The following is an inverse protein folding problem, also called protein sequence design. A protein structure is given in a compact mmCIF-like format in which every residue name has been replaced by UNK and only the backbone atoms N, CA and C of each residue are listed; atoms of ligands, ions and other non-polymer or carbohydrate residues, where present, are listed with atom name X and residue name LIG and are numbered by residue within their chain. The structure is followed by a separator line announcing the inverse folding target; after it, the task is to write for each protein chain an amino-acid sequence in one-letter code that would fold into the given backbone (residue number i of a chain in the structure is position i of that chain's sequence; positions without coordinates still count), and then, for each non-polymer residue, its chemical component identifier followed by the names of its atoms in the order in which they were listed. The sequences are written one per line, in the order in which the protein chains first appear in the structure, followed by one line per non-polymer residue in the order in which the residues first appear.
data_IF_675492924951
#
_entry.id   IF_675492924951
#
_cell.length_a   1.000
_cell.length_b   1.000
_cell.length_c   1.000
_cell.angle_alpha   90.00
_cell.angle_beta   90.00
_cell.angle_gamma   90.00
#
_symmetry.space_group_name_H-M   'P 1'
#
loop_
_entity.id
_entity.type
_entity.pdbx_description
1 polymer ?
#
# COMPACT_ATOMS: atom_id res chain seq x y z
N UNK A 1 -23.50 7.62 -13.80
CA UNK A 1 -23.51 7.94 -12.40
C UNK A 1 -24.57 7.48 -11.38
N UNK A 2 -25.71 7.06 -11.97
CA UNK A 2 -26.73 6.66 -11.15
C UNK A 2 -27.06 4.92 -11.09
N UNK A 3 -26.02 4.37 -11.49
CA UNK A 3 -26.55 2.98 -10.92
C UNK A 3 -25.77 2.51 -9.96
N UNK A 4 -24.87 3.33 -9.45
CA UNK A 4 -23.56 2.82 -7.97
C UNK A 4 -24.68 3.36 -7.19
N UNK A 5 -24.93 4.73 -7.16
CA UNK A 5 -25.73 5.62 -6.05
C UNK A 5 -26.70 4.67 -5.40
N UNK A 6 -28.03 3.97 -6.59
CA UNK A 6 -29.17 3.82 -6.45
C UNK A 6 -28.86 2.74 -5.72
N UNK A 7 -27.58 1.29 -6.15
CA UNK A 7 -26.86 0.38 -5.00
C UNK A 7 -26.67 0.80 -3.66
N UNK A 8 -25.88 1.81 -3.95
CA UNK A 8 -25.88 2.04 -2.37
C UNK A 8 -26.97 2.71 -1.57
N UNK A 9 -27.71 3.60 -2.09
CA UNK A 9 -29.43 3.74 -1.69
C UNK A 9 -30.06 2.49 -1.13
N UNK A 10 -30.17 1.69 -2.23
CA UNK A 10 -30.88 0.38 -1.76
C UNK A 10 -30.09 -0.21 -0.39
N UNK A 11 -29.00 -0.44 -0.21
CA UNK A 11 -28.21 -0.72 0.90
C UNK A 11 -28.71 -0.18 2.36
N UNK A 12 -29.10 1.26 2.00
CA UNK A 12 -29.30 1.98 3.39
C UNK A 12 -30.80 2.10 3.48
N UNK A 13 -31.67 2.15 2.38
CA UNK A 13 -33.11 2.11 2.89
C UNK A 13 -33.98 0.95 1.92
N UNK A 14 -32.91 -0.16 1.84
CA UNK A 14 -34.12 -1.35 1.62
C UNK A 14 -34.12 -1.06 -0.26
N UNK A 15 -34.02 -2.28 -1.23
CA UNK A 15 -33.97 -1.98 -2.18
C UNK A 15 -35.32 -1.31 -3.20
N UNK A 16 -36.82 -1.31 -2.28
CA UNK A 16 -37.63 -0.84 -2.51
C UNK A 16 -37.74 0.39 -2.23
N UNK A 17 -36.91 1.33 -1.39
CA UNK A 17 -36.59 2.35 -1.55
C UNK A 17 -35.32 3.12 -2.11
N UNK A 18 -34.72 2.47 -2.74
CA UNK A 18 -33.68 2.98 -3.38
C UNK A 18 -33.33 4.52 -3.32
N UNK A 19 -34.49 5.24 -4.40
CA UNK A 19 -34.29 6.55 -4.29
C UNK A 19 -34.54 7.59 -3.73
N UNK A 20 -35.22 6.91 -2.18
CA UNK A 20 -34.85 7.70 -1.48
C UNK A 20 -33.61 7.86 -0.90
N UNK A 21 -33.13 6.30 -0.43
CA UNK A 21 -31.61 6.30 -0.22
C UNK A 21 -30.33 7.09 -0.68
N UNK A 22 -31.27 7.11 -2.11
CA UNK A 22 -29.85 7.91 -3.23
C UNK A 22 -29.83 9.10 -2.73
N UNK A 23 -31.05 9.73 -2.47
CA UNK A 23 -31.53 11.35 -2.07
C UNK A 23 -30.51 11.18 -0.84
N UNK A 24 -30.55 10.61 -0.56
CA UNK A 24 -29.85 11.23 1.54
C UNK A 24 -28.29 10.81 0.99
N UNK A 25 -28.08 10.06 0.48
CA UNK A 25 -26.62 10.12 0.11
C UNK A 25 -26.04 11.11 -0.78
N UNK A 26 -26.64 11.33 -1.96
CA UNK A 26 -26.60 12.97 -2.56
C UNK A 26 -26.23 13.97 -1.36
N UNK A 27 -27.12 14.47 -0.51
CA UNK A 27 -27.49 15.28 0.62
C UNK A 27 -26.24 14.95 1.39
N UNK A 28 -26.10 14.15 2.25
CA UNK A 28 -24.57 13.33 2.60
C UNK A 28 -23.49 14.51 1.39
N UNK A 29 -22.83 13.47 0.60
CA UNK A 29 -22.07 13.64 -0.42
C UNK A 29 -21.78 15.18 -0.74
N UNK A 30 -23.07 16.15 -0.97
CA UNK A 30 -23.11 17.84 -0.70
C UNK A 30 -23.18 18.51 0.23
N UNK A 31 -22.94 17.90 1.61
CA UNK A 31 -23.26 18.69 2.76
C UNK A 31 -21.10 19.02 2.95
N UNK A 32 -21.44 20.43 3.66
CA UNK A 32 -20.06 21.04 3.88
C UNK A 32 -20.29 20.32 5.62
N UNK A 33 -20.46 19.63 6.06
CA UNK A 33 -20.45 19.37 7.38
C UNK A 33 -19.68 17.35 7.21
N UNK A 34 -20.00 17.35 5.75
CA UNK A 34 -19.53 16.25 5.64
C UNK A 34 -17.60 16.20 4.98
N UNK A 35 -16.75 15.40 5.77
CA UNK A 35 -15.41 15.63 5.58
C UNK A 35 -14.62 14.23 5.15
N UNK A 36 -13.48 14.26 4.69
CA UNK A 36 -12.56 12.98 4.06
C UNK A 36 -12.45 12.68 6.21
N UNK A 37 -12.27 13.17 6.96
CA UNK A 37 -11.65 13.22 8.02
C UNK A 37 -12.86 12.61 8.87
N UNK A 38 -14.02 12.37 9.05
CA UNK A 38 -15.15 11.65 9.38
C UNK A 38 -15.07 9.85 9.32
N UNK A 39 -14.56 9.84 7.89
CA UNK A 39 -14.15 8.47 7.24
C UNK A 39 -13.19 7.88 7.92
N UNK A 40 -12.02 8.73 7.90
CA UNK A 40 -10.54 8.42 8.51
C UNK A 40 -10.96 7.60 9.72
N UNK A 41 -11.14 9.05 10.91
CA UNK A 41 -11.99 8.61 12.20
C UNK A 41 -12.76 7.47 12.66
N UNK A 42 -13.34 6.90 11.34
CA UNK A 42 -13.79 5.56 11.49
C UNK A 42 -13.22 4.11 11.22
N UNK A 43 -12.03 5.06 10.33
CA UNK A 43 -11.80 3.17 9.66
C UNK A 43 -10.59 3.17 11.03
N UNK A 44 -10.17 3.84 11.43
CA UNK A 44 -8.64 4.44 12.47
C UNK A 44 -9.84 3.51 13.98
N UNK A 45 -10.65 3.83 14.02
CA UNK A 45 -11.79 2.89 15.03
C UNK A 45 -11.83 1.92 15.47
N UNK A 46 -12.03 1.30 13.88
CA UNK A 46 -12.42 -0.14 13.65
C UNK A 46 -10.75 -0.89 13.10
N UNK A 47 -9.87 -0.06 12.69
CA UNK A 47 -8.36 -0.41 13.23
C UNK A 47 -8.46 -0.98 14.72
N UNK A 48 -7.94 0.06 15.55
CA UNK A 48 -8.03 -0.22 17.05
C UNK A 48 -8.68 -1.44 17.42
N UNK A 49 -9.76 -1.28 17.13
CA UNK A 49 -10.95 -2.94 17.43
C UNK A 49 -10.19 -3.96 16.89
N UNK A 50 -9.89 -3.78 15.68
CA UNK A 50 -9.05 -5.47 15.35
C UNK A 50 -7.50 -5.54 15.86
N UNK A 51 -7.19 -4.34 16.01
CA UNK A 51 -5.85 -4.65 16.26
C UNK A 51 -5.59 -5.53 18.18
N UNK A 52 -6.51 -5.11 18.86
CA UNK A 52 -6.85 -5.57 20.09
C UNK A 52 -7.67 -7.03 19.62
N UNK A 53 -8.14 -6.99 18.77
CA UNK A 53 -8.75 -8.52 18.86
C UNK A 53 -7.53 -9.44 18.34
N UNK A 54 -6.84 -8.95 17.49
CA UNK A 54 -5.90 -9.78 16.60
C UNK A 54 -4.73 -9.98 17.68
N UNK A 55 -4.35 -9.30 18.63
CA UNK A 55 -3.35 -9.35 19.86
C UNK A 55 -4.06 -10.60 20.58
N UNK A 56 -5.59 -10.39 21.07
CA UNK A 56 -5.91 -11.10 21.72
C UNK A 56 -6.13 -12.53 21.02
N UNK A 57 -5.64 -12.83 20.03
CA UNK A 57 -5.51 -14.55 19.72
C UNK A 57 -4.49 -14.53 19.21
N UNK A 58 -3.08 -13.79 19.66
CA UNK A 58 -2.15 -14.42 19.46
C UNK A 58 -1.56 -14.00 18.16
N UNK A 59 -2.35 -13.21 17.49
CA UNK A 59 -1.72 -13.23 15.67
C UNK A 59 -1.06 -12.06 15.78
N UNK A 60 0.28 -12.10 15.15
CA UNK A 60 1.15 -10.75 14.57
C UNK A 60 0.17 -9.78 13.54
N UNK A 61 -0.15 -8.57 14.24
CA UNK A 61 -0.85 -7.41 12.84
C UNK A 61 0.72 -7.01 12.40
N UNK A 62 -0.26 -6.89 11.09
CA UNK A 62 0.45 -7.07 9.60
C UNK A 62 0.05 -5.69 9.32
N UNK A 63 1.05 -4.31 9.16
CA UNK A 63 0.28 -2.84 8.71
C UNK A 63 0.60 -2.84 6.61
N UNK A 64 0.01 -3.25 5.92
CA UNK A 64 0.42 -3.61 4.15
C UNK A 64 0.34 -2.11 4.06
N UNK A 65 1.37 -1.56 3.54
CA UNK A 65 1.43 -0.68 2.43
C UNK A 65 1.26 -0.78 1.31
N UNK A 66 0.53 0.37 0.00
CA UNK A 66 -0.19 -0.36 -0.78
C UNK A 66 -0.39 1.32 -1.35
N UNK A 67 0.33 1.79 -2.52
CA UNK A 67 0.15 3.05 -3.63
C UNK A 67 -0.41 2.43 -5.08
N UNK A 68 -1.62 3.59 -5.58
CA UNK A 68 -1.87 2.65 -6.94
C UNK A 68 -2.44 4.45 -7.23
N UNK A 69 -3.10 4.40 -8.56
CA UNK A 69 -4.04 5.45 -9.13
C UNK A 69 -5.33 5.13 -9.68
N UNK A 70 -6.27 6.11 -9.34
CA UNK A 70 -7.78 5.98 -9.94
C UNK A 70 -7.37 6.76 -10.95
N UNK A 71 -7.74 6.26 -11.84
CA UNK A 71 -8.14 6.75 -13.62
C UNK A 71 -9.69 7.58 -13.96
N UNK A 72 -9.41 7.86 -14.34
CA UNK A 72 -11.38 9.07 -14.42
C UNK A 72 -11.18 9.71 -15.69
N UNK A 73 -10.72 8.80 -16.24
CA UNK A 73 -10.74 9.40 -18.23
C UNK A 73 -11.80 10.13 -18.32
N UNK A 74 -13.21 9.92 -18.00
CA UNK A 74 -14.16 10.00 -18.41
C UNK A 74 -14.42 12.02 -17.64
N UNK A 75 -13.15 12.21 -16.82
CA UNK A 75 -13.40 13.49 -15.99
C UNK A 75 -12.56 14.60 -16.32
N UNK A 76 -13.01 15.37 -17.07
CA UNK A 76 -12.17 17.00 -17.15
C UNK A 76 -12.03 18.19 -16.34
N UNK A 77 -13.29 17.77 -15.75
CA UNK A 77 -13.56 19.06 -15.17
C UNK A 77 -13.62 19.02 -13.27
N UNK A 78 -13.31 17.59 -12.67
CA UNK A 78 -13.28 17.38 -11.92
C UNK A 78 -11.73 18.57 -11.21
N UNK A 79 -12.04 18.65 -10.03
CA UNK A 79 -10.50 19.83 -9.48
C UNK A 79 -9.75 18.33 -8.47
N UNK A 80 -8.14 19.15 -8.74
CA UNK A 80 -7.56 18.07 -8.05
C UNK A 80 -6.80 16.78 -9.08
N UNK A 81 -7.87 16.99 -10.31
CA UNK A 81 -7.12 15.67 -11.74
C UNK A 81 -5.77 15.99 -11.73
N UNK A 82 -4.56 15.13 -11.43
CA UNK A 82 -3.55 15.09 -12.47
C UNK A 82 -3.34 14.13 -13.47
N UNK A 83 -2.45 13.91 -14.07
CA UNK A 83 -1.81 12.65 -15.18
C UNK A 83 -1.51 11.47 -14.46
N UNK A 84 -2.04 10.55 -14.73
CA UNK A 84 -2.32 8.99 -14.50
C UNK A 84 -1.75 8.15 -15.37
N UNK A 85 -0.84 6.90 -14.95
CA UNK A 85 -0.38 6.08 -16.74
C UNK A 85 -1.43 5.02 -16.16
N UNK A 86 -2.19 5.20 -17.34
CA UNK A 86 -3.75 4.17 -17.24
C UNK A 86 -3.22 2.71 -17.15
N UNK A 87 -3.55 1.97 -16.42
CA UNK A 87 -3.46 0.32 -17.02
C UNK A 87 -4.37 0.05 -18.17
N UNK A 88 -5.46 0.42 -18.40
CA UNK A 88 -6.73 0.06 -19.34
C UNK A 88 -6.07 0.12 -20.48
N UNK A 89 -5.32 1.46 -20.69
CA UNK A 89 -4.99 1.48 -21.81
C UNK A 89 -3.66 0.89 -22.39
N UNK A 90 -2.90 0.80 -21.81
CA UNK A 90 -1.33 -0.15 -21.32
C UNK A 90 -2.04 -1.95 -22.09
N UNK A 91 -3.19 -2.37 -21.38
CA UNK A 91 -3.31 -3.81 -21.63
C UNK A 91 -4.24 -3.69 -23.18
N UNK A 92 -4.61 -2.58 -23.61
CA UNK A 92 -5.50 -2.81 -24.74
C UNK A 92 -4.46 -2.40 -25.57
N UNK A 93 -3.60 -1.48 -25.63
CA UNK A 93 -2.57 -1.62 -26.78
C UNK A 93 -1.20 -2.57 -26.75
N UNK A 94 -1.57 -4.14 -25.72
CA UNK A 94 -0.71 -5.20 -25.86
C UNK A 94 -1.14 -5.90 -26.79
N UNK A 95 -1.60 -5.77 -28.19
CA UNK A 95 -1.76 -6.47 -29.09
C UNK A 95 -0.52 -6.92 -30.24
N UNK A 96 -1.33 -7.80 -30.81
CA UNK A 96 -0.15 -8.52 -31.47
C UNK A 96 0.56 -7.75 -32.68
N UNK A 97 2.29 -7.89 -32.44
CA UNK A 97 2.95 -7.06 -32.94
C UNK A 97 2.91 -7.71 -34.35
N UNK A 98 3.09 -6.29 -35.88
CA UNK A 98 2.75 -6.23 -36.75
C UNK A 98 1.18 -5.80 -37.46
N UNK A 99 0.58 -5.98 -36.23
CA UNK A 99 -1.11 -5.30 -36.63
C UNK A 99 -1.35 -4.03 -36.38
N UNK A 100 -0.67 -3.77 -34.95
CA UNK A 100 -0.49 -2.36 -34.56
C UNK A 100 0.55 -2.00 -33.76
N UNK A 101 1.31 -0.59 -34.07
CA UNK A 101 2.25 -0.24 -33.38
C UNK A 101 2.21 0.62 -32.29
N UNK A 102 2.09 0.23 -30.77
CA UNK A 102 1.18 0.96 -29.68
C UNK A 102 2.34 1.84 -29.84
N UNK A 103 1.93 3.20 -29.51
CA UNK A 103 2.63 4.29 -28.98
C UNK A 103 3.82 3.68 -27.65
N UNK A 104 5.10 4.48 -27.93
CA UNK A 104 6.16 4.66 -27.23
C UNK A 104 6.38 4.66 -25.72
N UNK A 105 5.33 5.99 -25.96
CA UNK A 105 5.36 6.75 -24.84
C UNK A 105 4.40 6.02 -23.48
N UNK A 106 4.46 6.12 -22.51
CA UNK A 106 3.58 6.08 -21.49
C UNK A 106 2.06 6.99 -21.70
N UNK A 107 0.99 6.08 -21.43
CA UNK A 107 -0.66 6.14 -21.73
C UNK A 107 -1.21 7.07 -20.50
N UNK A 108 -1.13 8.16 -20.75
CA UNK A 108 -1.71 8.89 -19.26
C UNK A 108 -3.08 8.95 -20.00
N UNK A 109 -3.86 9.16 -18.22
CA UNK A 109 -5.41 9.59 -18.29
C UNK A 109 -5.39 10.81 -17.02
N UNK A 110 -6.45 11.79 -17.21
CA UNK A 110 -6.74 12.30 -15.76
C UNK A 110 -6.66 11.27 -14.45
N UNK A 111 -6.66 11.59 -13.62
CA UNK A 111 -6.97 11.06 -12.45
C UNK A 111 -6.11 11.36 -10.87
N UNK A 112 -6.42 10.38 -10.26
CA UNK A 112 -5.60 10.43 -8.96
C UNK A 112 -4.98 9.47 -8.20
N UNK A 113 -3.22 10.12 -7.26
CA UNK A 113 -3.12 9.29 -6.79
C UNK A 113 -3.55 8.48 -5.57
N UNK A 114 -2.86 7.27 -5.44
CA UNK A 114 -3.94 6.94 -3.69
C UNK A 114 -2.76 6.49 -3.12
N UNK A 115 -2.16 6.66 -1.85
CA UNK A 115 -1.83 5.58 -0.78
C UNK A 115 -2.26 5.28 0.14
N UNK A 116 -2.51 4.52 0.37
CA UNK A 116 -3.07 3.31 1.79
C UNK A 116 -2.79 2.55 2.45
N UNK A 117 -2.77 2.56 4.04
CA UNK A 117 -2.70 1.33 4.90
C UNK A 117 -3.55 0.38 5.13
N UNK A 118 -3.22 -0.92 5.22
CA UNK A 118 -4.34 -1.84 5.29
C UNK A 118 -3.96 -3.00 6.65
N UNK A 119 -4.62 -2.93 7.59
CA UNK A 119 -4.37 -3.74 8.37
C UNK A 119 -4.73 -6.05 8.19
N UNK A 120 -3.77 -6.70 8.50
CA UNK A 120 -4.08 -7.76 8.31
C UNK A 120 -3.57 -8.85 9.45
N UNK A 121 -3.12 -9.94 9.44
CA UNK A 121 -2.65 -11.03 9.49
C UNK A 121 -2.26 -12.41 9.06
N UNK A 122 -1.76 -13.21 9.48
CA UNK A 122 -1.14 -14.32 8.37
C UNK A 122 -2.43 -15.23 8.33
N UNK A 123 -3.45 -15.38 7.39
CA UNK A 123 -4.48 -15.73 6.92
C UNK A 123 -6.07 -15.28 7.53
N UNK A 124 -5.50 -13.82 7.80
CA UNK A 124 -6.69 -12.85 7.95
C UNK A 124 -7.23 -12.48 6.60
N UNK A 125 -8.90 -11.79 6.69
CA UNK A 125 -8.97 -10.92 5.96
C UNK A 125 -7.77 -9.51 6.27
N UNK A 126 -8.46 -9.11 4.85
CA UNK A 126 -7.39 -7.21 5.12
C UNK A 126 -9.21 -6.45 5.46
N UNK A 127 -8.48 -5.13 5.87
CA UNK A 127 -9.09 -4.27 6.36
C UNK A 127 -8.45 -2.65 5.88
N UNK A 128 -9.20 -1.67 5.60
CA UNK A 128 -8.34 -0.48 5.30
C UNK A 128 -8.21 0.18 6.84
N UNK A 129 -7.14 0.63 7.00
CA UNK A 129 -6.63 1.45 8.44
C UNK A 129 -6.85 3.17 8.29
N UNK A 130 -6.13 3.60 6.70
CA UNK A 130 -6.05 4.67 6.19
C UNK A 130 -5.93 4.66 4.92
N UNK A 131 -6.60 5.99 4.24
CA UNK A 131 -6.01 5.66 2.24
C UNK A 131 -6.04 7.45 2.07
N UNK A 132 -5.10 8.04 1.82
CA UNK A 132 -4.69 9.19 1.67
C UNK A 132 -5.04 9.60 -0.32
N UNK A 133 -6.14 10.38 -0.96
CA UNK A 133 -5.93 10.91 -2.48
C UNK A 133 -5.21 11.92 -2.57
N UNK A 134 -4.36 11.98 -3.22
CA UNK A 134 -3.31 13.40 -3.69
C UNK A 134 -2.97 13.52 -4.99
N UNK A 135 -2.62 14.21 -5.83
CA UNK A 135 -2.50 14.85 -7.01
C UNK A 135 -1.08 15.35 -7.02
N UNK A 136 -0.65 15.50 -8.31
CA UNK A 136 1.13 15.65 -8.75
C UNK A 136 0.91 17.27 -9.57
N UNK A 137 -0.43 18.07 -9.53
CA UNK A 137 -0.37 19.29 -10.15
C UNK A 137 -1.69 20.15 -9.48
N UNK A 138 -1.43 21.39 -9.63
CA UNK A 138 -2.30 22.64 -9.30
C UNK A 138 -2.37 22.95 -7.74
N UNK A 139 -3.11 23.23 -7.38
CA UNK A 139 -3.12 24.03 -6.20
C UNK A 139 -3.18 22.99 -4.95
N UNK A 140 -3.96 21.93 -5.10
CA UNK A 140 -3.57 20.59 -4.15
C UNK A 140 -2.42 20.00 -4.94
N UNK A 141 -1.69 20.01 -5.55
CA UNK A 141 -0.04 19.45 -5.99
C UNK A 141 0.65 18.51 -4.54
N UNK A 142 1.04 17.57 -4.40
CA UNK A 142 1.95 17.30 -3.49
C UNK A 142 2.72 16.08 -3.74
N UNK A 143 3.67 15.91 -3.24
CA UNK A 143 4.70 14.29 -3.47
C UNK A 143 4.17 13.34 -2.82
N UNK A 144 4.30 12.19 -2.92
CA UNK A 144 4.11 10.78 -2.42
C UNK A 144 4.79 10.75 -0.92
N UNK A 145 5.75 10.61 -1.15
CA UNK A 145 7.01 11.17 0.01
C UNK A 145 6.29 11.22 1.39
N UNK A 146 5.66 12.55 1.17
CA UNK A 146 4.69 13.82 2.67
C UNK A 146 3.78 13.28 2.60
N UNK A 147 3.27 12.64 1.52
CA UNK A 147 1.95 11.58 2.38
C UNK A 147 2.54 10.74 2.70
N UNK A 148 3.03 10.03 2.69
CA UNK A 148 3.44 8.58 3.55
C UNK A 148 3.89 8.74 4.78
N UNK A 149 5.36 10.04 5.05
CA UNK A 149 5.44 10.39 6.23
C UNK A 149 4.16 10.85 7.34
N UNK A 150 3.67 11.84 6.38
CA UNK A 150 1.99 12.22 7.34
C UNK A 150 1.32 10.96 7.74
N UNK A 151 1.10 10.03 7.00
CA UNK A 151 0.68 8.87 7.17
C UNK A 151 1.02 8.20 8.28
N UNK A 152 2.41 7.77 8.20
CA UNK A 152 3.24 7.28 9.22
C UNK A 152 3.54 7.57 10.23
N UNK A 153 3.19 9.37 10.19
CA UNK A 153 3.33 10.14 11.79
C UNK A 153 1.55 9.75 12.30
N UNK A 154 0.61 9.95 11.69
CA UNK A 154 -0.46 9.60 12.25
C UNK A 154 -1.18 7.85 12.77
N UNK A 155 0.05 7.09 11.90
CA UNK A 155 -0.23 5.97 12.39
C UNK A 155 0.90 5.78 13.89
N UNK A 156 1.39 6.19 13.83
CA UNK A 156 2.54 5.93 15.38
C UNK A 156 1.41 6.35 16.01
N UNK A 157 0.70 7.98 15.86
CA UNK A 157 0.26 8.52 16.87
C UNK A 157 -0.96 7.63 17.45
N UNK A 158 -1.94 7.07 16.89
CA UNK A 158 -3.75 6.53 16.77
C UNK A 158 -3.11 4.75 17.05
N UNK A 159 -1.88 4.12 17.02
CA UNK A 159 -1.93 3.03 16.74
C UNK A 159 -0.32 2.19 17.54
N UNK A 160 0.15 3.00 17.43
CA UNK A 160 1.41 2.97 18.31
C UNK A 160 2.28 2.11 18.02
N UNK A 161 3.18 1.15 19.02
CA UNK A 161 4.37 0.19 18.38
C UNK A 161 3.56 -1.31 18.25
N UNK A 162 4.57 -2.31 18.16
CA UNK A 162 4.10 -3.36 17.87
C UNK A 162 3.22 -4.19 16.79
N UNK A 163 3.27 -3.30 15.81
CA UNK A 163 2.82 -4.30 14.18
C UNK A 163 4.06 -3.96 13.26
N UNK A 164 4.30 -4.73 12.53
CA UNK A 164 4.79 -5.17 11.53
C UNK A 164 4.30 -4.83 9.78
N UNK A 165 4.75 -2.78 9.62
CA UNK A 165 4.90 -2.15 8.79
C UNK A 165 5.59 -3.58 7.54
N UNK A 166 4.37 -4.15 6.49
CA UNK A 166 4.78 -4.87 5.18
C UNK A 166 5.18 -3.45 4.31
N UNK A 167 6.50 -3.97 3.47
CA UNK A 167 6.59 -3.01 2.34
C UNK A 167 7.10 -3.87 1.19
N UNK A 168 6.21 -3.31 -0.06
CA UNK A 168 7.31 -3.86 -1.19
C UNK A 168 8.12 -3.31 -1.74
N UNK A 169 9.11 -3.60 -2.77
CA UNK A 169 9.99 -3.21 -3.78
C UNK A 169 10.06 -1.82 -3.80
N UNK A 170 8.85 -1.17 -4.31
CA UNK A 170 9.12 0.06 -4.27
C UNK A 170 9.60 1.62 -2.89
N UNK A 171 9.03 0.86 -2.08
CA UNK A 171 9.33 1.41 -0.83
C UNK A 171 11.03 1.22 -0.47
N UNK A 172 11.66 0.18 -1.34
CA UNK A 172 13.04 0.02 -0.38
C UNK A 172 13.66 1.42 -0.90
N UNK A 173 14.16 1.92 0.34
CA UNK A 173 14.83 2.95 -0.17
C UNK A 173 14.99 3.78 1.44
N UNK A 174 16.50 4.91 1.40
CA UNK A 174 16.56 5.20 2.27
C UNK A 174 15.87 5.73 3.59
N UNK A 175 15.58 6.44 2.83
CA UNK A 175 14.09 6.92 3.97
C UNK A 175 12.67 6.23 4.65
N UNK A 176 13.20 5.17 3.65
CA UNK A 176 12.05 4.24 4.42
C UNK A 176 12.99 3.04 6.04
N UNK A 177 14.00 3.25 5.61
CA UNK A 177 14.83 2.91 6.90
C UNK A 177 15.25 4.06 7.49
N UNK A 178 15.13 5.20 7.53
CA UNK A 178 15.26 6.62 8.09
C UNK A 178 13.76 6.71 9.28
N UNK A 179 13.10 6.51 8.53
CA UNK A 179 11.22 7.10 9.26
C UNK A 179 10.95 5.87 9.91
N UNK A 180 10.63 4.85 9.84
CA UNK A 180 10.87 4.15 10.60
C UNK A 180 11.49 3.38 11.54
N UNK A 181 12.95 4.13 12.07
CA UNK A 181 13.57 4.08 13.08
C UNK A 181 13.37 5.46 13.68
N UNK A 182 13.03 6.32 13.19
CA UNK A 182 12.85 7.40 13.91
C UNK A 182 11.53 7.77 14.54
N UNK A 183 10.31 6.85 13.82
CA UNK A 183 9.27 6.53 14.86
C UNK A 183 9.00 5.47 15.43
N UNK A 184 10.16 4.82 15.78
CA UNK A 184 10.17 3.59 16.03
C UNK A 184 9.31 2.41 15.82
N UNK A 185 8.97 2.45 14.55
CA UNK A 185 8.36 1.12 14.18
C UNK A 185 9.23 -0.27 13.70
N UNK A 186 8.55 -1.22 13.56
CA UNK A 186 8.94 -2.37 12.78
C UNK A 186 8.66 -2.36 11.50
N UNK A 187 9.76 -2.78 10.91
CA UNK A 187 9.12 -2.79 9.54
C UNK A 187 9.87 -4.51 8.55
N UNK A 188 9.10 -4.77 7.38
CA UNK A 188 9.63 -5.74 6.73
C UNK A 188 10.06 -5.30 5.35
N UNK A 189 10.53 -5.11 4.88
CA UNK A 189 10.82 -4.21 3.14
C UNK A 189 10.98 -5.26 2.00
N UNK A 190 10.68 -5.26 1.18
CA UNK A 190 11.61 -6.15 -0.35
C UNK A 190 12.06 -5.66 -0.71
N UNK A 191 13.35 -5.73 0.14
CA UNK A 191 14.73 -4.70 -0.73
C UNK A 191 15.03 -5.24 -1.89
N UNK A 192 15.95 -4.26 -2.71
CA UNK A 192 15.93 -4.32 -4.18
C UNK A 192 17.16 -5.19 -4.64
N UNK A 193 17.25 -6.12 -5.38
CA UNK A 193 18.40 -6.74 -5.66
C UNK A 193 19.98 -6.11 -5.37
N UNK A 194 20.10 -5.01 -6.08
CA UNK A 194 20.85 -4.43 -6.64
C UNK A 194 21.70 -3.01 -5.66
N UNK A 195 21.10 -3.14 -4.60
CA UNK A 195 21.01 -2.24 -3.09
C UNK A 195 22.83 -2.95 -3.06
N UNK A 196 23.23 -2.02 -2.20
CA UNK A 196 24.33 -2.25 -1.27
C UNK A 196 24.08 -2.66 0.00
N UNK A 197 24.33 -3.39 0.79
CA UNK A 197 24.67 -3.60 2.11
C UNK A 197 25.71 -3.85 2.87
N UNK A 198 26.27 -3.68 3.86
CA UNK A 198 27.35 -3.66 4.77
C UNK A 198 26.99 -5.12 5.63
N UNK A 199 27.67 -5.99 5.75
CA UNK A 199 28.21 -7.19 6.51
C UNK A 199 29.56 -6.94 7.31
N UNK A 200 29.73 -7.67 8.49
CA UNK A 200 31.08 -6.88 9.55
C UNK A 200 32.13 -7.63 8.60
N UNK A 201 31.53 -9.31 8.25
CA UNK A 201 32.35 -10.97 7.53
C UNK A 201 32.88 -10.26 6.66
N UNK A 202 31.22 -9.80 5.28
CA UNK A 202 31.76 -9.98 4.14
C UNK A 202 31.83 -8.78 3.55
N UNK A 203 31.94 -7.60 4.17
CA UNK A 203 32.16 -6.02 3.45
C UNK A 203 30.80 -6.07 2.33
N UNK A 204 30.63 -4.29 1.98
CA UNK A 204 29.95 -4.54 1.22
C UNK A 204 29.58 -4.66 0.12
N UNK A 205 28.55 -4.95 -0.33
CA UNK A 205 28.17 -6.03 -1.07
C UNK A 205 26.48 -5.94 -1.94
N UNK A 206 26.40 -6.35 -2.84
CA UNK A 206 24.76 -6.60 -3.24
C UNK A 206 24.06 -7.32 -2.83
N UNK A 207 22.13 -6.73 -2.06
CA UNK A 207 21.65 -8.08 -1.12
C UNK A 207 21.63 -9.20 -1.55
N UNK A 208 21.69 -9.28 -3.30
CA UNK A 208 21.06 -10.51 -3.87
C UNK A 208 22.70 -11.62 -3.37
N UNK A 209 23.17 -11.16 -3.87
CA UNK A 209 24.83 -11.67 -3.57
C UNK A 209 25.18 -11.95 -2.09
N UNK A 210 24.90 -11.33 -1.45
CA UNK A 210 25.39 -11.08 0.10
C UNK A 210 24.00 -12.15 0.34
N UNK A 211 22.97 -12.17 0.11
CA UNK A 211 21.71 -13.24 0.81
C UNK A 211 22.19 -14.77 0.40
N UNK A 212 22.79 -14.66 -0.95
CA UNK A 212 23.25 -16.21 -1.44
C UNK A 212 24.27 -16.48 -0.95
N UNK A 213 24.98 -15.81 -0.28
CA UNK A 213 26.41 -16.28 0.66
C UNK A 213 26.15 -17.21 1.76
N UNK A 214 24.97 -17.03 2.12
CA UNK A 214 24.27 -17.76 3.59
C UNK A 214 23.70 -18.98 3.69
N UNK A 215 24.53 -19.71 4.35
CA UNK A 215 23.01 -21.47 4.53
C UNK A 215 21.88 -20.97 5.25
N UNK A 216 20.97 -21.72 4.71
CA UNK A 216 19.82 -21.86 5.22
C UNK A 216 19.98 -21.84 6.64
N UNK A 217 18.93 -21.20 7.20
CA UNK A 217 18.72 -21.23 8.71
C UNK A 217 17.16 -21.96 9.09
N UNK A 218 16.28 -21.77 8.44
CA UNK A 218 15.27 -22.61 8.57
C UNK A 218 14.72 -23.18 8.16
N UNK A 219 13.88 -23.95 7.34
CA UNK A 219 13.51 -24.76 6.30
C UNK A 219 11.87 -24.61 6.20
N UNK A 220 10.81 -24.94 5.54
CA UNK A 220 9.13 -25.32 5.50
C UNK A 220 8.95 -26.07 4.75
N UNK A 221 8.22 -26.77 4.23
CA UNK A 221 7.50 -27.34 2.89
C UNK A 221 6.29 -26.82 3.05
N UNK A 222 5.97 -26.53 1.88
CA UNK A 222 4.79 -25.54 1.69
C UNK A 222 4.26 -25.78 0.22
N UNK A 223 2.85 -25.80 0.17
CA UNK A 223 1.92 -26.12 -1.05
C UNK A 223 2.51 -25.02 -1.72
N UNK A 224 2.76 -25.53 -3.17
CA UNK A 224 2.55 -23.80 -4.56
C UNK A 224 1.69 -24.08 -5.04
N UNK A 225 0.30 -22.69 -4.66
CA UNK A 225 -0.34 -22.52 -4.68
C UNK A 225 -0.94 -22.61 -6.58
N UNK A 226 -0.42 -22.28 -7.03
CA UNK A 226 -0.21 -22.52 -8.78
C UNK A 226 0.25 -23.05 -9.35
N UNK A 227 1.31 -24.03 -8.81
CA UNK A 227 2.17 -25.26 -9.65
C UNK A 227 1.24 -26.19 -8.93
N UNK A 228 0.58 -26.23 -7.66
CA UNK A 228 0.12 -27.30 -7.10
C UNK A 228 1.25 -28.50 -6.37
N UNK A 229 2.39 -28.32 -6.37
CA UNK A 229 3.57 -29.15 -5.86
C UNK A 229 3.47 -28.71 -4.22
N UNK A 230 4.46 -29.73 -3.76
CA UNK A 230 4.70 -29.48 -2.37
C UNK A 230 6.57 -29.19 -2.75
N UNK A 231 6.87 -27.48 -2.04
CA UNK A 231 8.52 -27.34 -2.21
C UNK A 231 8.95 -27.22 -0.99
N UNK A 232 9.78 -27.54 -0.78
CA UNK A 232 10.86 -26.84 0.56
C UNK A 232 11.44 -25.91 0.25
N UNK A 233 10.62 -24.72 1.02
CA UNK A 233 11.42 -23.56 1.22
C UNK A 233 12.28 -23.37 2.31
N UNK A 234 13.23 -22.50 2.12
CA UNK A 234 14.56 -22.36 3.21
C UNK A 234 14.64 -20.87 3.32
N UNK A 235 15.04 -20.25 4.21
CA UNK A 235 14.96 -18.96 4.67
C UNK A 235 16.76 -18.71 5.39
N UNK A 236 17.04 -17.67 5.26
CA UNK A 236 18.43 -17.60 5.70
C UNK A 236 18.19 -16.47 6.24
N UNK A 237 18.74 -15.49 7.34
CA UNK A 237 18.88 -14.26 7.81
C UNK A 237 19.92 -13.67 8.69
N UNK A 238 20.54 -12.65 8.62
CA UNK A 238 21.44 -11.85 8.93
C UNK A 238 21.94 -10.77 9.62
N UNK A 239 22.28 -10.09 10.17
CA UNK A 239 22.41 -9.03 10.45
C UNK A 239 23.28 -8.26 9.68
N UNK A 240 23.01 -6.89 9.00
CA UNK A 240 23.66 -5.96 8.03
C UNK A 240 23.58 -4.43 8.06
N UNK A 241 23.92 -3.71 7.89
CA UNK A 241 23.96 -1.93 7.64
C UNK A 241 23.53 -1.59 6.16
N UNK A 242 22.82 -0.18 6.09
CA UNK A 242 22.86 0.25 4.92
C UNK A 242 23.66 0.96 5.04
N UNK A 243 24.53 1.62 3.89
CA UNK A 243 25.70 2.52 3.83
C UNK A 243 25.16 3.81 4.38
N UNK A 244 24.24 4.13 4.22
CA UNK A 244 23.83 5.88 4.57
C UNK A 244 23.19 5.46 5.85
N UNK A 245 23.14 4.58 6.72
CA UNK A 245 22.69 4.31 8.29
C UNK A 245 23.67 3.21 8.64
N UNK A 246 25.31 3.39 9.16
CA UNK A 246 26.01 2.51 9.73
C UNK A 246 25.40 2.09 11.07
N UNK A 247 24.94 2.91 11.89
CA UNK A 247 24.94 2.84 13.36
C UNK A 247 23.09 2.51 13.34
N UNK A 248 22.67 1.44 12.07
CA UNK A 248 21.18 0.89 12.22
C UNK A 248 21.88 -0.46 11.89
N UNK A 249 21.51 -1.48 13.04
CA UNK A 249 21.12 -2.36 12.60
C UNK A 249 19.88 -3.13 12.04
N UNK A 250 20.05 -3.91 10.71
CA UNK A 250 18.63 -4.54 9.61
C UNK A 250 19.06 -5.74 10.01
N UNK A 251 18.02 -6.67 9.76
CA UNK A 251 18.28 -8.35 9.06
C UNK A 251 17.72 -8.05 7.72
N UNK A 252 18.47 -9.09 7.26
CA UNK A 252 18.64 -8.99 5.68
C UNK A 252 18.05 -10.95 5.28
#
# INVERSE_FOLDING_TARGET
MGLLLSELGGYICGFSHAPAGTKRISNLLRSKKWTSTIIDNFLFSQTRKRLESLVKQGKRPLMLWDDSRLEKAESWFLEGLCSVESSKAKRLTRIKKGYYSPPNKRICVPGYHWTSTLLSALGESVSVCQMSWWTTRGKYKEYGRNIMFRMLEKLQAQVGKGILHVLDRGYANEWTIEWFTNFEQDFLVRWKKNHLLIHSTKGKKQTHLLARSFKARSKKIVLDSQRKILKSISIAWTQVQHPSFEDINLSL
#
